data_IF_574493416806
#
_entry.id   IF_574493416806
#
_cell.length_a   1.000
_cell.length_b   1.000
_cell.length_c   1.000
_cell.angle_alpha   90.00
_cell.angle_beta   90.00
_cell.angle_gamma   90.00
#
_symmetry.space_group_name_H-M   'P 1'
#
loop_
_entity.id
_entity.type
_entity.pdbx_description
1 polymer ?
#
# COMPACT_ATOMS: atom_id res chain seq x y z
N UNK A 1 5.90 6.28 35.67
CA UNK A 1 5.07 6.71 34.37
C UNK A 1 3.79 6.72 34.48
N UNK A 2 2.61 7.52 34.54
CA UNK A 2 1.40 7.01 34.32
C UNK A 2 0.72 7.31 33.05
N UNK A 3 -0.18 6.07 33.43
CA UNK A 3 -0.98 5.32 31.57
C UNK A 3 -2.33 6.15 32.27
N UNK A 4 -3.17 6.16 30.96
CA UNK A 4 -2.51 6.30 29.66
C UNK A 4 -1.71 6.98 28.76
N UNK A 5 -0.87 6.53 28.17
CA UNK A 5 0.11 7.77 27.26
C UNK A 5 -0.25 7.64 25.85
N UNK A 6 0.15 8.79 24.92
CA UNK A 6 -0.26 8.76 23.76
C UNK A 6 1.09 9.11 22.80
N UNK A 7 1.63 8.33 22.10
CA UNK A 7 2.67 8.38 21.38
C UNK A 7 2.10 8.51 20.04
N UNK A 8 2.65 9.22 19.10
CA UNK A 8 2.74 9.79 17.45
C UNK A 8 4.02 9.43 16.69
N UNK A 9 3.74 8.63 15.60
CA UNK A 9 5.05 8.66 14.74
C UNK A 9 6.61 7.75 16.25
N UNK A 10 5.94 7.00 16.85
CA UNK A 10 6.99 6.69 17.89
C UNK A 10 7.39 7.77 19.19
N UNK A 11 7.21 9.03 19.14
CA UNK A 11 7.45 9.88 20.00
C UNK A 11 6.70 10.07 21.00
N UNK A 12 6.60 10.09 22.18
CA UNK A 12 5.53 10.64 22.95
C UNK A 12 5.03 12.07 23.32
N UNK A 13 3.84 12.02 23.05
CA UNK A 13 2.88 13.24 23.06
C UNK A 13 2.48 13.55 24.30
N UNK A 14 2.09 12.45 25.07
CA UNK A 14 1.86 12.75 26.63
C UNK A 14 0.44 11.88 27.06
N UNK A 15 0.73 12.39 28.45
CA UNK A 15 -0.56 11.58 29.70
C UNK A 15 -1.96 12.14 29.19
N UNK A 16 -2.53 11.48 30.05
CA UNK A 16 -4.47 12.03 30.02
C UNK A 16 -4.62 13.19 29.45
N UNK A 17 -3.80 14.08 30.96
CA UNK A 17 -4.70 15.75 30.92
C UNK A 17 -4.10 16.24 30.03
N UNK A 18 -2.66 15.95 29.05
CA UNK A 18 -1.94 16.70 28.13
C UNK A 18 -2.79 16.48 27.03
N UNK A 19 -3.21 15.07 26.66
CA UNK A 19 -4.04 14.70 25.02
C UNK A 19 -5.51 15.28 25.44
N UNK A 20 -6.16 15.58 26.82
CA UNK A 20 -7.49 16.00 26.75
C UNK A 20 -7.02 17.54 26.85
N UNK A 21 -6.12 18.48 26.82
CA UNK A 21 -5.96 19.77 26.73
C UNK A 21 -5.75 19.86 25.34
N UNK A 22 -5.27 19.09 24.64
CA UNK A 22 -4.83 19.20 23.28
C UNK A 22 -5.76 18.71 22.62
N UNK A 23 -6.74 17.88 22.75
CA UNK A 23 -8.01 17.89 21.99
C UNK A 23 -8.65 19.12 22.45
N UNK A 24 -9.03 19.68 23.79
CA UNK A 24 -9.92 20.84 23.78
C UNK A 24 -9.11 22.21 22.94
N UNK A 25 -8.21 22.34 22.99
CA UNK A 25 -7.62 23.50 22.05
C UNK A 25 -6.86 23.15 20.39
N UNK A 26 -7.44 21.68 20.30
CA UNK A 26 -7.21 21.03 18.52
C UNK A 26 -6.17 20.37 17.99
N UNK A 27 -4.77 20.83 18.78
CA UNK A 27 -4.05 20.20 18.59
C UNK A 27 -3.46 18.53 18.64
N UNK A 28 -4.35 18.19 19.21
CA UNK A 28 -4.16 16.92 19.37
C UNK A 28 -5.13 16.44 17.92
N UNK A 29 -6.17 16.82 17.33
CA UNK A 29 -6.29 16.36 15.56
C UNK A 29 -5.25 16.86 14.67
N UNK A 30 -4.70 18.05 14.53
CA UNK A 30 -3.50 18.06 13.91
C UNK A 30 -2.48 17.24 14.00
N UNK A 31 -2.01 16.88 15.20
CA UNK A 31 -0.71 16.19 15.16
C UNK A 31 -1.08 14.70 14.98
N UNK A 32 -2.41 14.39 15.02
CA UNK A 32 -2.77 12.79 14.21
C UNK A 32 -2.83 13.03 13.34
N UNK A 33 -3.72 14.14 12.71
CA UNK A 33 -3.65 14.04 11.16
C UNK A 33 -2.51 13.95 10.28
N UNK A 34 -1.30 14.57 11.08
CA UNK A 34 -0.24 14.61 9.83
C UNK A 34 0.59 13.75 10.16
N UNK A 35 0.74 13.04 11.15
CA UNK A 35 1.05 11.42 11.54
C UNK A 35 0.69 10.57 10.56
N UNK A 36 -1.01 10.96 10.16
CA UNK A 36 -1.64 9.92 9.14
C UNK A 36 -1.18 10.26 8.10
N UNK A 37 -1.24 11.31 7.61
CA UNK A 37 -0.69 12.09 6.31
C UNK A 37 0.97 11.53 5.82
N UNK A 38 1.51 11.75 6.68
CA UNK A 38 2.62 10.78 6.55
C UNK A 38 3.01 9.77 5.94
N UNK A 39 2.34 8.68 7.11
CA UNK A 39 2.35 7.61 7.02
C UNK A 39 1.38 7.30 5.05
N UNK A 40 0.47 8.26 5.06
CA UNK A 40 0.02 7.86 3.76
C UNK A 40 0.96 8.07 2.53
N UNK A 41 1.97 9.10 2.29
CA UNK A 41 2.46 9.59 1.75
C UNK A 41 3.96 8.19 1.86
N UNK A 42 4.47 8.15 2.66
CA UNK A 42 5.34 6.80 2.83
C UNK A 42 4.72 5.56 2.27
N UNK A 43 3.56 5.28 2.28
CA UNK A 43 3.36 3.77 1.42
C UNK A 43 3.00 4.68 -0.19
N UNK A 44 2.38 5.82 -0.38
CA UNK A 44 2.35 5.91 -2.21
C UNK A 44 3.95 6.11 -2.45
N UNK A 45 5.00 6.14 -2.16
CA UNK A 45 6.31 6.24 -2.13
C UNK A 45 6.41 4.70 -2.39
N UNK A 46 6.43 3.79 -1.15
CA UNK A 46 6.42 2.28 -1.37
C UNK A 46 5.97 1.80 -2.54
N UNK A 47 4.44 2.29 -2.62
CA UNK A 47 3.69 1.52 -3.81
C UNK A 47 4.53 2.42 -5.62
N UNK A 48 4.45 3.59 -5.21
CA UNK A 48 5.34 4.10 -6.55
C UNK A 48 6.62 3.44 -7.00
N UNK A 49 7.17 2.99 -6.18
CA UNK A 49 8.45 1.64 -6.16
C UNK A 49 8.06 0.94 -6.70
N UNK A 50 6.98 0.00 -6.12
CA UNK A 50 6.85 -1.17 -6.70
C UNK A 50 6.56 -1.18 -7.81
N UNK A 51 5.43 -0.35 -8.57
CA UNK A 51 5.18 -0.03 -9.71
C UNK A 51 6.43 0.15 -10.75
N UNK A 52 6.74 0.47 -10.13
CA UNK A 52 7.70 0.71 -11.51
C UNK A 52 9.00 -0.25 -11.29
N UNK A 53 8.84 -0.91 -10.64
CA UNK A 53 10.39 -2.05 -10.41
C UNK A 53 10.52 -2.46 -11.90
N UNK A 54 9.96 -2.93 -12.87
CA UNK A 54 10.42 -3.29 -14.05
C UNK A 54 9.42 -2.66 -14.95
N UNK A 55 9.53 -2.39 -16.15
CA UNK A 55 9.07 -2.07 -17.50
C UNK A 55 7.42 -2.65 -17.69
N UNK A 56 7.12 -3.89 -17.07
CA UNK A 56 5.50 -4.56 -16.60
C UNK A 56 5.72 -4.74 -15.02
N UNK A 57 4.87 -4.42 -14.49
CA UNK A 57 4.68 -5.38 -13.08
C UNK A 57 3.31 -5.41 -12.93
N UNK A 58 3.33 -6.68 -12.50
CA UNK A 58 2.09 -6.98 -12.14
C UNK A 58 1.77 -7.94 -10.72
N UNK A 59 0.73 -6.96 -10.09
CA UNK A 59 0.06 -7.41 -8.61
C UNK A 59 -0.94 -8.63 -8.47
N UNK A 60 -0.65 -9.75 -7.57
CA UNK A 60 -1.48 -11.11 -8.17
C UNK A 60 -1.37 -11.22 -7.09
N UNK A 61 -2.35 -12.44 -6.90
CA UNK A 61 -2.34 -13.53 -5.58
C UNK A 61 -1.60 -14.72 -5.82
N UNK A 62 -1.05 -14.92 -4.94
CA UNK A 62 0.57 -15.98 -5.27
C UNK A 62 1.63 -15.38 -5.58
N UNK A 63 2.70 -16.08 -6.09
CA UNK A 63 3.59 -16.19 -7.14
C UNK A 63 3.80 -16.20 -8.08
N UNK A 64 4.24 -15.71 -9.44
CA UNK A 64 4.70 -15.93 -10.83
C UNK A 64 4.73 -17.71 -10.96
N UNK A 65 5.57 -18.61 -10.11
CA UNK A 65 5.17 -19.93 -10.35
C UNK A 65 4.14 -20.80 -9.59
N UNK A 66 3.46 -19.92 -8.38
CA UNK A 66 2.20 -20.42 -7.56
C UNK A 66 1.14 -19.55 -8.08
N UNK A 67 0.80 -19.31 -8.65
CA UNK A 67 -0.50 -18.35 -8.81
C UNK A 67 -1.97 -19.14 -8.23
N UNK A 68 -2.14 -18.01 -6.61
CA UNK A 68 -3.66 -18.84 -6.27
C UNK A 68 -5.13 -18.44 -6.71
N UNK A 69 -5.24 -17.74 -7.92
CA UNK A 69 -5.91 -17.11 -8.49
C UNK A 69 -6.05 -17.88 -10.26
N UNK A 70 -7.50 -18.07 -10.40
CA UNK A 70 -7.68 -18.35 -12.35
C UNK A 70 -7.26 -17.24 -12.62
N UNK A 71 -7.58 -15.95 -12.26
CA UNK A 71 -7.35 -14.41 -13.20
C UNK A 71 -6.02 -14.09 -13.02
N UNK A 72 -5.26 -14.57 -11.99
CA UNK A 72 -3.69 -13.91 -11.86
C UNK A 72 -2.95 -15.49 -12.75
N UNK A 73 -3.57 -16.62 -12.14
CA UNK A 73 -2.38 -17.64 -13.56
C UNK A 73 -2.96 -17.36 -15.21
N UNK A 74 -3.96 -16.99 -15.34
CA UNK A 74 -4.07 -16.21 -17.01
C UNK A 74 -3.15 -15.04 -17.18
N UNK A 75 -3.66 -14.03 -16.28
CA UNK A 75 -1.93 -12.62 -16.91
C UNK A 75 -0.80 -13.28 -16.72
N UNK A 76 -0.70 -13.69 -15.67
CA UNK A 76 1.07 -14.57 -16.03
C UNK A 76 1.29 -15.13 -17.46
N UNK A 77 0.51 -15.97 -17.57
CA UNK A 77 0.74 -16.81 -18.66
C UNK A 77 0.78 -15.86 -20.06
N UNK A 78 -0.20 -14.86 -20.33
CA UNK A 78 -0.13 -14.38 -21.32
C UNK A 78 0.64 -13.05 -21.59
N UNK A 79 1.54 -12.70 -20.39
CA UNK A 79 2.36 -11.84 -20.12
C UNK A 79 4.22 -12.82 -20.54
N UNK A 80 3.94 -13.84 -20.00
CA UNK A 80 5.09 -14.86 -20.53
C UNK A 80 5.30 -15.18 -21.79
N UNK A 81 4.18 -15.40 -22.61
CA UNK A 81 4.15 -15.66 -24.15
C UNK A 81 4.23 -14.17 -24.75
N UNK A 82 4.66 -13.02 -24.20
CA UNK A 82 5.09 -12.15 -24.94
C UNK A 82 6.63 -12.21 -24.96
N UNK A 83 7.18 -12.77 -24.20
CA UNK A 83 8.49 -12.66 -24.09
C UNK A 83 9.25 -11.38 -23.51
N UNK A 84 8.49 -10.34 -22.93
CA UNK A 84 9.01 -9.46 -22.75
C UNK A 84 9.55 -9.29 -20.85
N UNK A 85 10.36 -9.12 -20.41
CA UNK A 85 10.82 -8.66 -18.97
C UNK A 85 9.57 -8.05 -18.27
N UNK A 86 9.12 -9.23 -16.65
CA UNK A 86 8.23 -8.46 -16.03
C UNK A 86 8.60 -8.56 -14.85
N UNK A 87 8.02 -8.74 -13.73
CA UNK A 87 8.02 -8.58 -12.17
C UNK A 87 6.60 -8.71 -11.93
N UNK A 88 6.79 -9.81 -11.33
CA UNK A 88 5.56 -10.51 -10.29
C UNK A 88 5.83 -9.47 -8.79
N UNK A 89 4.54 -9.30 -7.80
CA UNK A 89 4.31 -8.86 -6.80
C UNK A 89 2.94 -9.79 -6.12
N UNK A 90 3.04 -10.51 -4.92
CA UNK A 90 1.99 -11.34 -4.41
C UNK A 90 1.47 -10.16 -3.40
N UNK A 91 0.46 -10.06 -3.55
CA UNK A 91 -0.41 -9.19 -2.83
C UNK A 91 -0.89 -9.89 -1.41
N UNK A 92 -0.70 -11.48 -1.31
CA UNK A 92 -1.29 -11.82 -0.48
C UNK A 92 -0.22 -12.16 0.95
N UNK A 93 0.96 -11.31 0.95
CA UNK A 93 2.01 -11.58 1.89
C UNK A 93 1.67 -10.00 2.16
N UNK A 94 0.91 -9.22 1.89
CA UNK A 94 1.09 -7.68 1.98
C UNK A 94 0.20 -6.84 1.93
N UNK A 95 -0.49 -7.34 3.12
CA UNK A 95 -2.43 -6.13 2.97
C UNK A 95 -1.76 -5.05 2.79
N UNK A 96 -0.85 -3.89 3.34
CA UNK A 96 -0.54 -2.51 3.28
C UNK A 96 -0.77 -2.23 1.71
N UNK A 97 -0.25 -3.10 0.83
CA UNK A 97 0.16 -2.76 -0.49
C UNK A 97 -1.03 -3.10 -1.32
N UNK A 98 -1.17 -4.06 -1.00
CA UNK A 98 -2.95 -4.31 -1.39
C UNK A 98 -3.82 -3.85 -0.90
N UNK A 99 -3.97 -3.30 0.17
CA UNK A 99 -5.69 -2.09 -0.18
C UNK A 99 -5.18 -0.70 -0.56
N UNK A 100 -3.42 -0.57 -0.27
CA UNK A 100 -3.32 1.05 -0.62
C UNK A 100 -3.52 0.99 -2.19
N UNK A 101 -2.75 0.01 -3.16
CA UNK A 101 -2.71 0.03 -4.30
C UNK A 101 -4.33 0.22 -5.40
N UNK A 102 -5.40 -0.19 -4.43
CA UNK A 102 -6.35 -0.09 -4.76
C UNK A 102 -6.89 1.40 -4.65
N UNK A 103 -6.80 2.30 -3.75
CA UNK A 103 -6.76 3.70 -3.26
C UNK A 103 -6.25 4.26 -4.35
N UNK A 104 -5.04 3.58 -4.24
CA UNK A 104 -4.05 4.77 -5.36
C UNK A 104 -4.16 4.16 -7.06
N UNK A 105 -4.88 3.58 -7.40
CA UNK A 105 -5.13 3.19 -8.74
C UNK A 105 -6.76 3.22 -8.99
N UNK A 106 -7.74 3.69 -8.01
CA UNK A 106 -9.13 3.37 -8.20
C UNK A 106 -9.50 2.67 -9.14
N UNK A 107 -8.90 1.18 -8.55
CA UNK A 107 -9.24 0.02 -9.33
C UNK A 107 -9.10 -1.02 -7.99
N UNK A 108 -10.23 -1.70 -8.57
CA UNK A 108 -10.86 -2.52 -6.75
C UNK A 108 -10.45 -3.89 -6.85
N UNK A 109 -10.06 -4.13 -8.00
CA UNK A 109 -9.98 -5.93 -8.53
C UNK A 109 -8.21 -6.61 -8.16
N UNK A 110 -7.98 -7.58 -8.51
CA UNK A 110 -6.50 -8.14 -8.61
C UNK A 110 -6.95 -9.00 -9.57
N UNK A 111 -6.18 -9.79 -10.32
CA UNK A 111 -4.45 -9.19 -10.70
C UNK A 111 -4.15 -7.81 -11.66
N UNK A 112 -3.56 -6.84 -10.97
CA UNK A 112 -3.04 -5.37 -11.42
C UNK A 112 -1.94 -5.38 -12.58
N UNK A 113 -2.01 -4.93 -13.75
CA UNK A 113 -0.90 -4.64 -14.33
C UNK A 113 -0.45 -3.23 -14.52
N UNK A 114 0.74 -3.33 -14.43
CA UNK A 114 1.28 -1.90 -14.54
C UNK A 114 2.34 -2.01 -15.99
N UNK A 115 2.31 -0.88 -16.19
CA UNK A 115 3.54 -0.90 -17.89
C UNK A 115 3.78 0.50 -17.39
N UNK A 116 5.19 1.32 -17.05
CA UNK A 116 6.07 1.97 -17.21
C UNK A 116 5.54 3.08 -16.20
N UNK A 117 4.59 2.18 -15.21
CA UNK A 117 4.34 2.95 -14.32
C UNK A 117 2.84 3.89 -14.11
N UNK A 118 2.31 3.72 -15.55
CA UNK A 118 0.43 3.37 -15.58
C UNK A 118 -0.14 2.17 -15.83
N UNK A 119 -1.02 2.23 -14.81
CA UNK A 119 -2.37 0.79 -15.05
C UNK A 119 -2.58 0.46 -16.07
N UNK A 120 -2.63 0.06 -16.60
CA UNK A 120 -2.97 -0.85 -17.73
C UNK A 120 -4.79 -1.87 -17.59
N UNK A 121 -4.19 -1.94 -16.72
CA UNK A 121 -6.43 -3.08 -15.79
C UNK A 121 -5.46 -4.13 -15.18
N UNK A 122 -7.02 -4.24 -15.31
CA UNK A 122 -6.68 -6.45 -14.16
C UNK A 122 -8.28 -7.12 -14.56
N UNK A 123 -8.07 -8.13 -14.22
CA UNK A 123 -9.40 -8.80 -13.71
C UNK A 123 -9.69 -9.31 -12.73
#
# INVERSE_FOLDING_TARGET
PTYPQLYVNGELVGGCDIVLEMASDGSLKETVAGAVAKSKEALHARLKALINKAPATVFIKGSRDEPRCGFSRRVVAALAETGADFETFDILEDEEVRQGLKEYSDWPTYPQLYVKGELVGGC
#
